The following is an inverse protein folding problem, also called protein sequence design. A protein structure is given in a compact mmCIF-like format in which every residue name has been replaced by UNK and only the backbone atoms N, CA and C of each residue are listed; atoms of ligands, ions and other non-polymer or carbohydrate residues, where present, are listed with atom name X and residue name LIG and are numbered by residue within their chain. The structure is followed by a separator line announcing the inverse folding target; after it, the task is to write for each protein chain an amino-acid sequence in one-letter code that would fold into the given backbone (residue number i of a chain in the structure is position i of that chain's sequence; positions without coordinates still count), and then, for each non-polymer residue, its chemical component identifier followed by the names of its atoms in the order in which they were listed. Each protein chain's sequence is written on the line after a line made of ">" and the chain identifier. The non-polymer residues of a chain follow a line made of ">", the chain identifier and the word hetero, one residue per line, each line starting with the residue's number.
data_IF_095399085260
#
_entry.id   IF_095399085260
#
_cell.length_a   1.000
_cell.length_b   1.000
_cell.length_c   1.000
_cell.angle_alpha   90.00
_cell.angle_beta   90.00
_cell.angle_gamma   90.00
#
_symmetry.space_group_name_H-M   'P 1'
#
loop_
_entity.id
_entity.type
_entity.pdbx_description
1 polymer ?
#
# COMPACT_ATOMS: atom_id res chain seq x y z
N UNK A 1 5.04 -23.80 12.28
CA UNK A 1 5.57 -23.06 12.65
C UNK A 1 5.87 -21.60 11.76
N UNK A 2 6.19 -21.98 10.64
CA UNK A 2 6.67 -20.78 10.10
C UNK A 2 5.58 -19.67 9.11
N UNK A 3 3.87 -20.27 9.33
CA UNK A 3 3.22 -19.09 9.56
C UNK A 3 2.77 -18.50 9.65
N UNK A 4 3.07 -17.64 11.38
CA UNK A 4 2.08 -17.51 12.15
C UNK A 4 3.31 -15.64 12.41
N UNK A 5 4.90 -15.77 11.47
CA UNK A 5 5.18 -14.59 11.93
C UNK A 5 5.29 -14.30 10.57
N UNK A 6 5.37 -14.78 9.69
CA UNK A 6 4.78 -13.71 8.37
C UNK A 6 3.58 -12.89 7.92
N UNK A 7 2.45 -13.74 8.56
CA UNK A 7 1.14 -12.79 9.15
C UNK A 7 1.38 -11.75 9.89
N UNK A 8 2.33 -11.50 11.05
CA UNK A 8 2.99 -10.85 11.57
C UNK A 8 3.04 -9.32 10.79
N UNK A 9 4.00 -10.07 9.71
CA UNK A 9 4.99 -8.04 9.14
C UNK A 9 3.72 -8.01 7.83
N UNK A 10 3.22 -8.64 7.37
CA UNK A 10 2.29 -8.65 5.92
C UNK A 10 1.09 -7.53 7.40
N UNK A 11 0.94 -7.91 8.18
CA UNK A 11 0.12 -7.42 9.12
C UNK A 11 0.33 -5.91 9.51
N UNK A 12 1.71 -5.61 9.79
CA UNK A 12 1.98 -4.42 10.20
C UNK A 12 2.05 -3.18 8.83
N UNK A 13 2.58 -3.91 7.84
CA UNK A 13 3.07 -3.59 7.01
C UNK A 13 1.43 -2.74 6.53
N UNK A 14 0.65 -3.64 5.98
CA UNK A 14 -0.99 -3.13 5.58
C UNK A 14 -1.62 -2.09 6.63
N UNK A 15 -1.26 -2.44 7.44
CA UNK A 15 -2.29 -1.37 8.78
C UNK A 15 -1.67 -0.06 8.17
N UNK A 16 -0.93 0.39 7.97
CA UNK A 16 0.35 1.43 8.13
C UNK A 16 -0.26 2.07 6.43
N UNK A 17 -0.59 0.69 5.42
CA UNK A 17 -1.20 1.21 3.87
C UNK A 17 -2.48 1.89 4.12
N UNK A 18 -3.40 1.17 5.05
CA UNK A 18 -4.62 1.47 5.49
C UNK A 18 -4.53 2.91 6.11
N UNK A 19 -3.87 3.16 7.26
CA UNK A 19 -3.56 4.64 7.65
C UNK A 19 -3.10 5.31 6.61
N UNK A 20 -2.16 4.92 6.37
CA UNK A 20 -1.69 6.03 4.98
C UNK A 20 -2.93 6.72 3.74
N UNK A 21 -3.74 5.25 3.07
CA UNK A 21 -4.89 5.81 2.68
C UNK A 21 -5.89 6.83 3.22
N UNK A 22 -6.34 6.41 4.07
CA UNK A 22 -7.46 7.12 5.45
C UNK A 22 -6.24 8.37 5.58
N UNK A 23 -5.76 8.72 5.75
CA UNK A 23 -5.15 10.09 5.87
C UNK A 23 -5.09 10.86 4.40
N UNK A 24 -4.61 10.13 3.49
CA UNK A 24 -4.34 10.90 1.92
C UNK A 24 -5.85 11.36 1.68
N UNK A 25 -6.91 10.06 1.44
CA UNK A 25 -8.75 10.45 1.20
C UNK A 25 -9.20 11.64 2.39
N UNK A 26 -9.00 12.03 3.35
CA UNK A 26 -9.53 12.92 3.87
C UNK A 26 -8.84 14.25 4.21
N UNK A 27 -7.43 14.50 3.85
CA UNK A 27 -6.63 15.56 3.47
C UNK A 27 -6.98 16.03 2.11
N UNK A 28 -7.34 15.08 0.83
CA UNK A 28 -7.79 15.52 -0.39
C UNK A 28 -9.28 16.09 -0.08
N UNK A 29 -10.14 15.36 0.92
CA UNK A 29 -11.17 15.91 0.88
C UNK A 29 -11.11 17.38 1.53
N UNK A 30 -10.39 17.52 2.33
CA UNK A 30 -10.09 18.82 3.40
C UNK A 30 -9.78 19.97 1.82
N UNK A 31 -8.82 19.58 1.31
CA UNK A 31 -8.52 20.76 0.41
C UNK A 31 -9.30 20.72 -0.65
N UNK A 32 -10.14 19.77 -1.24
CA UNK A 32 -11.24 19.85 -2.18
C UNK A 32 -12.10 20.86 -1.66
N UNK A 33 -12.13 21.05 -0.59
CA UNK A 33 -13.30 21.86 0.47
C UNK A 33 -13.18 22.90 0.38
N UNK A 34 -11.60 23.77 1.00
CA UNK A 34 -11.36 24.86 0.74
C UNK A 34 -11.01 25.49 -0.20
N UNK A 35 -10.31 24.83 -0.96
CA UNK A 35 -10.63 25.14 -2.51
C UNK A 35 -12.04 25.67 -3.67
N UNK A 36 -13.13 25.11 -2.91
CA UNK A 36 -14.21 25.18 -3.89
C UNK A 36 -14.80 24.13 -4.42
N UNK A 37 -14.18 23.04 -5.18
CA UNK A 37 -14.00 22.55 -6.29
C UNK A 37 -14.87 21.49 -6.18
N UNK A 38 -15.87 21.41 -6.89
CA UNK A 38 -17.04 20.84 -7.11
C UNK A 38 -17.63 19.68 -6.00
N UNK A 39 -18.67 19.81 -5.53
CA UNK A 39 -18.99 19.06 -3.87
C UNK A 39 -19.75 17.56 -4.68
N UNK A 40 -19.12 16.90 -6.10
CA UNK A 40 -18.80 15.78 -6.33
C UNK A 40 -17.43 15.38 -5.75
N UNK A 41 -16.38 15.91 -6.28
CA UNK A 41 -14.88 16.05 -5.84
C UNK A 41 -15.18 15.47 -4.44
N UNK A 42 -15.54 16.52 -3.19
CA UNK A 42 -15.45 16.52 -2.16
C UNK A 42 -16.26 14.85 -1.32
N UNK A 43 -17.50 14.86 -1.80
CA UNK A 43 -18.19 13.82 -1.35
C UNK A 43 -17.19 12.00 -2.38
N UNK A 44 -16.10 12.35 -3.23
CA UNK A 44 -16.22 11.26 -4.04
C UNK A 44 -14.93 10.56 -3.03
N UNK A 45 -13.89 11.98 -2.52
CA UNK A 45 -12.62 11.61 -1.62
C UNK A 45 -12.93 11.41 -0.05
N UNK A 46 -14.27 11.75 0.13
CA UNK A 46 -15.30 11.29 1.63
C UNK A 46 -15.47 10.22 1.79
N UNK A 47 -16.33 9.40 -0.04
CA UNK A 47 -16.59 8.13 0.21
C UNK A 47 -15.57 7.34 0.37
N UNK A 48 -14.05 7.96 -0.66
CA UNK A 48 -13.33 6.44 -0.38
C UNK A 48 -12.73 6.28 1.14
N UNK A 49 -12.61 7.93 1.55
CA UNK A 49 -11.88 7.33 3.21
C UNK A 49 -12.94 6.63 3.65
N UNK A 50 -13.80 6.95 4.21
CA UNK A 50 -15.24 6.20 4.82
C UNK A 50 -15.13 4.88 4.18
N UNK A 51 -14.60 4.25 2.71
CA UNK A 51 -15.08 3.14 2.34
C UNK A 51 -13.36 2.39 2.97
N UNK A 52 -12.60 2.99 2.59
CA UNK A 52 -11.06 2.57 3.47
C UNK A 52 -11.22 2.50 5.11
N UNK A 53 -11.66 3.29 5.54
CA UNK A 53 -12.03 2.92 6.94
C UNK A 53 -12.93 1.20 7.66
N UNK A 54 -14.33 1.17 6.75
CA UNK A 54 -15.17 0.34 6.76
C UNK A 54 -13.76 -0.89 5.85
N UNK A 55 -13.27 -1.04 4.94
CA UNK A 55 -12.30 -2.30 4.38
C UNK A 55 -11.27 -2.43 5.51
N UNK A 56 -10.73 -1.35 6.13
CA UNK A 56 -9.86 -1.56 7.58
C UNK A 56 -10.53 -2.35 8.62
N UNK A 57 -11.60 -1.93 9.24
CA UNK A 57 -12.64 -2.81 9.98
C UNK A 57 -12.85 -4.35 9.62
N UNK A 58 -12.91 -4.65 8.28
CA UNK A 58 -13.11 -5.53 7.56
C UNK A 58 -12.20 -6.46 7.86
N UNK A 59 -10.96 -5.69 7.41
CA UNK A 59 -9.44 -6.32 7.77
C UNK A 59 -9.08 -6.31 9.23
N UNK A 60 -9.27 -6.00 9.76
CA UNK A 60 -9.29 -6.37 11.53
C UNK A 60 -10.18 -7.38 11.88
N UNK A 61 -11.07 -8.24 11.20
CA UNK A 61 -12.06 -8.48 11.93
C UNK A 61 -11.82 -9.99 10.75
N UNK A 62 -11.58 -9.87 9.65
CA UNK A 62 -11.55 -11.17 8.82
C UNK A 62 -10.12 -11.80 9.08
N UNK A 63 -9.17 -11.71 9.33
CA UNK A 63 -8.11 -12.50 9.22
C UNK A 63 -7.63 -12.86 7.87
N UNK A 64 -8.45 -13.12 6.66
CA UNK A 64 -8.01 -13.46 5.64
C UNK A 64 -7.67 -11.68 4.62
N UNK A 65 -6.07 -12.47 5.15
CA UNK A 65 -5.42 -10.75 4.15
C UNK A 65 -4.81 -10.60 2.74
N UNK A 66 -5.16 -11.88 1.84
CA UNK A 66 -5.19 -11.79 1.02
C UNK A 66 -6.07 -11.53 -0.04
N UNK A 67 -7.47 -11.86 0.21
CA UNK A 67 -8.93 -11.41 -0.05
C UNK A 67 -9.08 -9.77 0.17
N UNK A 68 -8.62 -9.21 1.45
CA UNK A 68 -9.22 -8.47 1.94
C UNK A 68 -8.30 -7.19 1.08
N UNK A 69 -6.77 -7.45 0.66
CA UNK A 69 -6.31 -7.29 -0.48
C UNK A 69 -6.26 -6.64 -1.21
N UNK A 70 -6.45 -7.97 -1.69
CA UNK A 70 -7.37 -8.16 -3.49
C UNK A 70 -8.20 -6.93 -3.93
N UNK A 71 -9.35 -6.99 -2.60
CA UNK A 71 -10.71 -5.80 -3.18
C UNK A 71 -10.34 -4.80 -2.77
N UNK A 72 -9.53 -4.31 -1.81
CA UNK A 72 -8.61 -2.85 -2.17
C UNK A 72 -8.29 -2.26 -2.97
N UNK A 73 -7.30 -3.49 -3.97
CA UNK A 73 -6.24 -3.14 -5.03
C UNK A 73 -7.72 -3.03 -6.13
N UNK A 74 -8.14 -3.83 -5.95
CA UNK A 74 -9.37 -3.56 -7.28
C UNK A 74 -10.18 -2.66 -7.18
N UNK A 75 -10.79 -2.43 -6.13
CA UNK A 75 -11.46 -1.09 -6.20
C UNK A 75 -10.48 0.53 -6.32
N UNK A 76 -9.34 0.69 -5.63
CA UNK A 76 -8.89 1.46 -6.15
C UNK A 76 -8.54 1.91 -7.54
N UNK A 77 -8.00 0.81 -7.99
CA UNK A 77 -7.60 1.11 -9.60
C UNK A 77 -8.70 0.64 -10.69
N UNK A 78 -9.27 -0.04 -10.28
CA UNK A 78 -10.77 -0.13 -11.67
C UNK A 78 -11.79 0.61 -11.04
N UNK A 79 -12.20 1.11 -10.22
CA UNK A 79 -13.08 2.28 -9.81
C UNK A 79 -12.56 3.58 -9.03
N UNK A 80 -11.95 3.66 -7.84
CA UNK A 80 -11.47 4.55 -7.79
C UNK A 80 -10.70 5.63 -8.61
N UNK A 81 -9.44 5.45 -8.88
CA UNK A 81 -8.58 6.61 -9.48
C UNK A 81 -8.66 6.39 -11.10
N UNK A 82 -9.83 5.66 -11.94
CA UNK A 82 -10.67 6.08 -13.52
C UNK A 82 -11.58 6.97 -13.07
N UNK A 83 -12.21 6.77 -11.97
CA UNK A 83 -13.35 8.44 -11.94
C UNK A 83 -12.73 9.22 -11.40
N UNK A 84 -11.77 9.31 -10.83
CA UNK A 84 -11.09 10.36 -10.17
C UNK A 84 -10.20 11.01 -11.10
N UNK A 85 -9.58 10.47 -12.15
CA UNK A 85 -9.15 11.35 -12.90
C UNK A 85 -9.73 11.75 -14.54
N UNK A 86 -10.97 11.29 -14.10
CA UNK A 86 -12.07 11.85 -15.14
C UNK A 86 -12.72 13.09 -14.27
N UNK A 87 -13.02 13.21 -13.18
CA UNK A 87 -13.20 14.63 -12.62
C UNK A 87 -12.34 15.30 -12.06
N UNK A 88 -11.07 14.99 -11.95
CA UNK A 88 -10.52 15.92 -11.45
C UNK A 88 -9.31 17.03 -11.80
N UNK A 89 -9.75 16.34 -13.25
CA UNK A 89 -8.61 17.57 -14.07
C UNK A 89 -7.26 16.59 -14.73
N UNK A 90 -7.66 14.82 -14.38
CA UNK A 90 -6.82 14.14 -15.21
C UNK A 90 -5.18 14.44 -14.74
N UNK A 91 -4.52 14.60 -16.03
CA UNK A 91 -3.19 14.94 -16.17
C UNK A 91 -3.09 16.09 -15.53
N UNK A 92 -3.53 17.24 -15.53
CA UNK A 92 -3.64 18.73 -14.71
C UNK A 92 -3.46 18.54 -13.88
N UNK A 93 -3.95 17.67 -12.87
CA UNK A 93 -4.58 17.44 -11.44
C UNK A 93 -3.60 16.74 -10.93
N UNK A 94 -3.50 16.58 -9.25
CA UNK A 94 -2.67 15.68 -8.62
C UNK A 94 -2.56 14.52 -8.40
N UNK A 95 -3.84 13.93 -9.38
CA UNK A 95 -3.90 12.34 -9.35
C UNK A 95 -2.95 11.64 -10.10
N UNK A 96 -2.17 11.93 -10.92
CA UNK A 96 -1.02 10.65 -11.43
C UNK A 96 0.11 11.11 -10.19
N UNK A 97 0.11 11.50 -9.05
CA UNK A 97 0.76 11.49 -8.04
C UNK A 97 0.07 10.28 -7.12
N UNK A 98 -0.79 10.55 -6.62
CA UNK A 98 -1.41 9.75 -6.09
C UNK A 98 -1.52 8.07 -6.47
N UNK A 99 -1.61 7.89 -7.94
CA UNK A 99 -1.28 6.70 -8.63
C UNK A 99 0.21 6.67 -8.85
N UNK A 100 0.98 7.11 -8.52
CA UNK A 100 2.57 6.55 -8.15
C UNK A 100 2.19 5.97 -6.92
N UNK A 101 1.85 6.23 -5.85
CA UNK A 101 1.96 6.05 -4.32
C UNK A 101 0.84 4.32 -4.75
N UNK A 102 -0.31 4.85 -5.39
CA UNK A 102 -1.08 3.39 -5.74
C UNK A 102 -0.30 2.20 -6.34
N UNK A 103 0.73 2.61 -7.10
CA UNK A 103 1.75 1.67 -7.55
C UNK A 103 2.34 0.88 -6.39
N UNK A 104 2.95 1.81 -5.58
CA UNK A 104 4.05 1.10 -4.35
C UNK A 104 2.88 0.33 -3.22
N UNK A 105 1.57 0.71 -3.61
CA UNK A 105 0.71 0.12 -2.39
C UNK A 105 0.46 -1.29 -3.03
N UNK A 106 -0.05 -1.60 -4.49
CA UNK A 106 0.28 -2.44 -5.58
C UNK A 106 1.50 -3.99 -4.80
N UNK A 107 2.37 -3.34 -4.71
CA UNK A 107 3.92 -4.15 -4.64
C UNK A 107 3.98 -4.38 -3.50
N UNK A 108 3.43 -3.26 -2.52
CA UNK A 108 3.30 -4.05 -0.89
C UNK A 108 2.30 -5.06 -0.48
N UNK A 109 0.61 -4.81 -1.47
CA UNK A 109 -0.65 -5.77 -0.26
C UNK A 109 -0.35 -6.80 -1.30
N UNK A 110 0.05 -6.81 -2.84
CA UNK A 110 -0.01 -8.15 -3.42
C UNK A 110 1.22 -8.82 -3.43
N UNK A 111 1.73 -10.27 -3.17
CA UNK A 111 2.50 -11.09 -3.59
C UNK A 111 2.46 -12.02 -4.91
N UNK A 112 4.04 -12.64 -5.30
CA UNK A 112 3.67 -13.35 -6.81
C UNK A 112 3.17 -13.04 -7.75
N UNK A 113 2.55 -13.72 -8.56
CA UNK A 113 1.87 -13.34 -9.99
C UNK A 113 0.81 -12.32 -9.97
N UNK A 114 -0.33 -11.81 -8.64
CA UNK A 114 -1.33 -11.82 -8.83
C UNK A 114 -0.53 -9.82 -8.81
N UNK A 115 0.11 -9.89 -8.21
CA UNK A 115 1.13 -8.39 -8.31
C UNK A 115 1.29 -7.74 -9.61
N UNK A 116 2.32 -8.99 -10.47
CA UNK A 116 2.17 -8.74 -11.83
C UNK A 116 1.11 -8.34 -12.74
N UNK A 117 0.41 -9.22 -12.55
CA UNK A 117 -0.78 -9.12 -13.00
C UNK A 117 -1.30 -8.25 -12.91
N UNK A 118 -1.99 -7.44 -12.00
CA UNK A 118 -2.75 -6.17 -11.35
C UNK A 118 -2.08 -5.19 -12.05
N UNK A 119 -0.57 -5.06 -11.58
CA UNK A 119 0.38 -4.15 -11.73
C UNK A 119 0.27 -3.83 -13.34
N UNK A 120 -0.18 -4.88 -14.29
CA UNK A 120 0.05 -4.86 -15.58
C UNK A 120 -1.46 -4.18 -16.11
N UNK A 121 -2.50 -4.94 -15.81
CA UNK A 121 -3.82 -4.52 -16.11
C UNK A 121 -3.43 -2.88 -15.19
N UNK A 122 -3.16 -1.91 -14.23
CA UNK A 122 -3.04 -0.74 -13.46
C UNK A 122 -2.36 0.33 -14.52
N UNK A 123 -0.93 -0.28 -14.93
CA UNK A 123 -0.57 0.49 -16.42
C UNK A 123 -1.47 0.62 -17.62
N UNK A 124 -2.06 -0.44 -17.59
CA UNK A 124 -2.79 -0.70 -19.03
C UNK A 124 -3.93 0.39 -18.93
N UNK A 125 -4.74 0.60 -17.85
CA UNK A 125 -5.59 1.54 -17.37
C UNK A 125 -4.93 3.11 -17.26
N UNK A 126 -3.89 3.04 -17.06
CA UNK A 126 -2.90 4.32 -16.97
C UNK A 126 -3.17 5.10 -18.34
N UNK A 127 -2.48 3.72 -19.12
CA UNK A 127 -2.01 4.08 -20.57
C UNK A 127 -3.18 4.56 -21.68
N UNK A 128 -4.40 3.75 -21.10
CA UNK A 128 -5.61 4.05 -21.36
C UNK A 128 -6.21 5.94 -21.16
N UNK A 129 -6.45 5.70 -20.56
CA UNK A 129 -7.00 7.30 -19.68
C UNK A 129 -6.09 8.29 -20.35
N UNK A 130 -4.28 8.26 -20.46
CA UNK A 130 -3.86 9.13 -21.02
C UNK A 130 -4.12 9.20 -22.33
N UNK A 131 -4.53 8.20 -23.15
CA UNK A 131 -4.66 8.25 -24.17
C UNK A 131 -6.16 8.25 -24.78
N UNK A 132 -7.15 8.41 -23.94
CA UNK A 132 -8.58 8.64 -24.10
C UNK A 132 -8.40 10.45 -23.49
N UNK A 133 -7.69 10.75 -22.80
CA UNK A 133 -7.96 12.25 -22.23
C UNK A 133 -6.93 13.26 -23.58
N UNK A 134 -5.53 12.48 -23.91
CA UNK A 134 -5.31 12.91 -25.36
C UNK A 134 -5.95 13.27 -26.30
N UNK A 135 -7.00 12.23 -26.75
CA UNK A 135 -8.05 12.03 -28.22
C UNK A 135 -9.10 13.01 -27.88
N UNK A 136 -9.45 12.98 -26.58
CA UNK A 136 -10.74 13.85 -26.27
C UNK A 136 -10.54 14.37 -24.64
N UNK A 137 -10.14 15.63 -25.14
CA UNK A 137 -9.80 16.35 -23.79
C UNK A 137 -11.22 16.96 -22.85
N UNK A 138 -12.41 16.71 -23.37
CA UNK A 138 -13.89 17.21 -22.96
C UNK A 138 -13.99 16.26 -22.16
N UNK A 139 -13.40 15.01 -21.99
CA UNK A 139 -13.76 14.07 -20.94
C UNK A 139 -13.16 14.50 -19.48
N UNK A 140 -12.66 15.60 -19.20
CA UNK A 140 -12.06 15.85 -18.07
C UNK A 140 -12.07 17.21 -18.20
N UNK A 141 -12.73 16.95 -16.14
CA UNK A 141 -13.87 18.47 -16.24
C UNK A 141 -12.44 19.54 -15.83
N UNK A 142 -11.78 20.47 -16.39
CA UNK A 142 -10.90 21.34 -16.24
C UNK A 142 -11.38 22.17 -14.65
N UNK A 143 -9.77 22.67 -14.16
CA UNK A 143 -10.12 23.59 -12.90
C UNK A 143 -11.08 24.80 -13.71
N UNK A 144 -11.75 25.28 -12.61
CA UNK A 144 -12.05 26.94 -12.62
C UNK A 144 -11.32 28.13 -12.79
N UNK A 145 -9.82 28.14 -12.26
CA UNK A 145 -8.99 28.96 -11.39
C UNK A 145 -7.51 28.38 -11.66
N UNK A 146 -6.28 29.07 -12.18
CA UNK A 146 -5.21 28.62 -12.08
C UNK A 146 -4.82 28.23 -10.26
N UNK A 147 -5.22 29.08 -9.68
CA UNK A 147 -4.55 28.94 -8.51
C UNK A 147 -5.39 28.35 -7.95
N UNK A 148 -6.84 27.34 -8.19
CA UNK A 148 -6.75 26.29 -7.51
C UNK A 148 -5.71 24.99 -7.75
N UNK A 149 -5.64 25.06 -9.23
CA UNK A 149 -4.89 23.89 -9.58
C UNK A 149 -3.34 24.19 -8.61
N UNK A 150 -2.94 24.99 -8.74
CA UNK A 150 -1.68 25.13 -8.21
C UNK A 150 -1.34 24.77 -6.96
N UNK A 151 -2.60 25.46 -6.03
CA UNK A 151 -2.44 24.79 -4.46
C UNK A 151 -2.65 23.19 -4.45
N UNK A 152 -3.92 22.61 -5.66
CA UNK A 152 -4.15 21.12 -5.61
C UNK A 152 -3.17 20.39 -5.95
N UNK A 153 -2.19 20.93 -6.85
CA UNK A 153 -0.77 20.46 -7.34
C UNK A 153 0.03 20.34 -5.93
N UNK A 154 0.44 21.49 -5.75
CA UNK A 154 1.34 21.74 -4.73
C UNK A 154 1.40 20.56 -3.37
N UNK A 155 -0.25 20.96 -2.80
CA UNK A 155 -0.99 19.92 -1.54
C UNK A 155 -0.58 18.73 -1.80
N UNK A 156 -1.20 17.74 -3.22
CA UNK A 156 -1.38 16.80 -3.51
C UNK A 156 0.27 16.29 -3.29
N UNK A 157 1.23 16.86 -3.97
CA UNK A 157 2.74 16.53 -4.05
C UNK A 157 2.60 16.65 -2.51
N UNK A 158 2.86 17.09 -2.26
CA UNK A 158 3.13 17.27 -0.61
C UNK A 158 2.70 16.31 0.46
N UNK A 159 1.32 16.07 0.36
CA UNK A 159 0.88 14.42 1.09
C UNK A 159 1.58 13.31 0.43
N UNK A 160 1.52 13.54 -1.09
CA UNK A 160 2.36 12.03 -1.41
C UNK A 160 3.98 11.88 -0.76
N UNK A 161 4.73 12.95 -1.02
CA UNK A 161 6.02 12.90 -0.59
C UNK A 161 5.92 12.69 1.05
N UNK A 162 4.65 13.27 1.94
CA UNK A 162 4.98 12.23 3.21
C UNK A 162 4.68 10.81 3.16
N UNK A 163 3.68 10.82 2.64
CA UNK A 163 3.05 9.03 2.61
C UNK A 163 4.28 8.56 2.19
N UNK A 164 4.89 8.78 0.91
CA UNK A 164 6.42 7.98 0.43
C UNK A 164 7.22 7.49 2.07
N UNK A 165 7.69 8.32 2.65
CA UNK A 165 8.42 8.86 3.82
C UNK A 165 7.82 7.87 4.50
N UNK A 166 6.47 8.07 4.96
CA UNK A 166 6.07 7.35 6.23
C UNK A 166 5.94 5.80 5.86
N UNK A 167 5.22 5.46 4.44
CA UNK A 167 5.51 3.98 3.85
C UNK A 167 6.60 3.56 3.83
N UNK A 168 7.47 4.07 3.32
CA UNK A 168 8.82 3.46 3.17
C UNK A 168 9.90 3.58 4.58
N UNK A 169 9.76 4.30 5.28
CA UNK A 169 10.62 3.94 6.54
C UNK A 169 9.87 3.35 7.21
N UNK A 170 8.58 3.09 7.76
CA UNK A 170 8.05 1.64 8.03
C UNK A 170 7.89 0.76 7.48
N UNK A 171 8.14 0.19 6.07
CA UNK A 171 8.56 -0.87 5.90
C UNK A 171 10.22 -1.29 6.17
N UNK A 172 11.46 -0.03 5.89
CA UNK A 172 12.41 -0.51 6.01
C UNK A 172 12.17 -1.01 7.71
N UNK A 173 11.87 -0.44 8.62
CA UNK A 173 11.72 -0.45 10.20
C UNK A 173 11.58 -1.72 10.34
N UNK A 174 10.63 -2.31 9.95
CA UNK A 174 9.38 -3.57 10.08
C UNK A 174 10.73 -4.61 9.18
N UNK A 175 11.30 -4.54 8.35
CA UNK A 175 12.42 -5.41 7.77
C UNK A 175 13.07 -5.69 8.30
N UNK A 176 13.73 -4.58 8.98
CA UNK A 176 14.98 -4.69 10.10
C UNK A 176 14.67 -5.39 11.40
N UNK A 177 13.91 -5.13 11.92
CA UNK A 177 13.08 -6.13 12.81
C UNK A 177 12.64 -7.19 12.71
N UNK A 178 12.77 -7.85 11.57
CA UNK A 178 12.23 -9.23 11.41
C UNK A 178 13.70 -9.63 10.71
N UNK A 179 14.68 -8.77 10.44
CA UNK A 179 15.95 -9.25 10.14
C UNK A 179 16.87 -9.26 11.03
N UNK A 180 16.72 -8.48 12.41
CA UNK A 180 17.34 -8.85 13.80
C UNK A 180 16.61 -10.16 14.65
N UNK A 181 15.81 -10.26 14.42
CA UNK A 181 15.01 -11.63 14.83
C UNK A 181 15.27 -12.95 14.24
N UNK A 182 15.58 -13.06 13.13
CA UNK A 182 16.08 -14.57 12.23
C UNK A 182 17.60 -14.29 12.41
N UNK A 183 18.27 -13.35 12.61
CA UNK A 183 19.49 -13.29 13.13
C UNK A 183 20.08 -14.06 14.46
N UNK A 184 19.38 -13.29 15.72
CA UNK A 184 19.02 -14.23 17.00
C UNK A 184 18.77 -15.16 17.02
N UNK A 185 17.39 -15.79 16.29
CA UNK A 185 17.00 -17.10 16.48
C UNK A 185 17.91 -18.03 15.33
N UNK A 186 18.85 -17.78 14.36
CA UNK A 186 19.85 -18.26 13.97
C UNK A 186 21.08 -18.85 15.32
N UNK A 187 21.48 -17.81 15.79
CA UNK A 187 22.32 -17.83 17.32
C UNK A 187 21.78 -18.61 18.28
N UNK A 188 20.30 -18.64 18.35
CA UNK A 188 20.20 -19.65 19.41
C UNK A 188 19.81 -21.28 18.89
N UNK A 189 19.90 -21.55 17.57
CA UNK A 189 19.84 -23.13 17.01
C UNK A 189 21.11 -23.59 17.04
N UNK A 190 22.44 -22.43 17.20
CA UNK A 190 23.45 -22.79 17.08
C UNK A 190 23.77 -23.64 18.40
N UNK A 191 23.91 -22.54 19.24
CA UNK A 191 23.95 -22.75 20.86
C UNK A 191 23.19 -23.87 21.13
N UNK A 192 22.01 -24.15 21.20
CA UNK A 192 21.48 -25.28 21.36
C UNK A 192 22.14 -26.67 20.47
N UNK A 193 22.33 -26.69 19.41
CA UNK A 193 23.32 -27.62 18.87
C UNK A 193 24.29 -28.05 18.95
N UNK A 194 25.31 -27.20 19.66
CA UNK A 194 26.50 -27.21 20.19
C UNK A 194 26.38 -27.97 21.46
N UNK A 195 25.54 -27.31 22.63
CA UNK A 195 24.83 -28.11 23.86
C UNK A 195 24.43 -29.53 23.20
N UNK A 196 23.52 -29.87 22.17
CA UNK A 196 23.09 -31.20 22.17
C UNK A 196 24.61 -32.17 21.98
N UNK A 197 25.73 -31.43 21.05
CA UNK A 197 26.84 -32.11 20.02
C UNK A 197 27.42 -32.58 21.42
N UNK A 198 27.66 -31.43 22.73
CA UNK A 198 28.67 -31.78 24.00
C UNK A 198 27.79 -32.79 24.61
N UNK A 199 26.49 -32.95 24.69
CA UNK A 199 25.57 -33.79 25.63
C UNK A 199 25.76 -35.28 24.71
N UNK A 200 25.92 -35.73 23.11
CA UNK A 200 25.98 -36.71 22.93
C UNK A 200 27.36 -37.19 22.57
N UNK A 201 28.64 -36.61 22.92
CA UNK A 201 29.69 -36.64 22.76
C UNK A 201 30.33 -38.18 23.36
N UNK A 202 29.63 -37.90 24.39
CA UNK A 202 30.21 -39.21 25.69
C UNK A 202 29.60 -40.47 25.45
N UNK A 203 28.27 -40.20 25.05
CA UNK A 203 27.39 -41.73 24.52
C UNK A 203 27.99 -42.70 23.19
N UNK A 204 28.31 -41.44 22.09
CA UNK A 204 28.94 -41.86 21.11
C UNK A 204 30.14 -42.75 21.36
N UNK A 205 31.19 -42.30 22.55
CA UNK A 205 32.06 -43.04 22.69
C UNK A 205 32.02 -44.45 23.28
N UNK A 206 31.02 -44.25 23.98
CA UNK A 206 30.30 -45.65 24.93
C UNK A 206 29.79 -46.82 24.32
N UNK A 207 29.23 -46.49 22.78
CA UNK A 207 28.89 -48.21 22.37
C UNK A 207 29.71 -48.70 21.87
N UNK A 208 29.90 -50.02 22.30
CA UNK A 208 30.67 -50.91 21.93
C UNK A 208 30.38 -50.93 20.31
N UNK A 209 31.80 -51.19 19.43
CA UNK A 209 31.59 -51.95 18.37
C UNK A 209 31.21 -53.20 18.26
N UNK A 210 30.00 -53.02 17.72
CA UNK A 210 29.40 -54.63 17.19
C UNK A 210 30.32 -55.04 15.98
#
# INVERSE_FOLDING_TARGET
>A
MKDGKNDSLKYRVFNVVFWVGIFMSFSASVINYFLGLGTLLILLTSACGLITVGLYIVFRRSRNYELVSLIVVIFLNFIFFPIMWLVSGGTYSSIPYYMIINAGIIALLLSGLQRKIIFLLFALVVGFLNFAEYKRPDLVIAYDTQLARYIDLTFGLLVCLFSVIVLISFLVDSYAKELERSQKYQASLEEKNKEIEAKTKPWRGAMPSL
#
